data_IF_604406714254
#
_entry.id   IF_604406714254
#
_cell.length_a   1.000
_cell.length_b   1.000
_cell.length_c   1.000
_cell.angle_alpha   90.00
_cell.angle_beta   90.00
_cell.angle_gamma   90.00
#
_symmetry.space_group_name_H-M   'P 1'
#
loop_
_entity.id
_entity.type
_entity.pdbx_description
1 polymer ?
#
# COMPACT_ATOMS: atom_id res chain seq x y z
N UNK A 1 -24.79 -51.21 -0.06
CA UNK A 1 -23.20 -50.45 0.29
C UNK A 1 -23.50 -49.49 0.53
N UNK A 2 -23.21 -49.22 2.03
CA UNK A 2 -23.79 -48.15 2.74
C UNK A 2 -22.92 -47.21 2.10
N UNK A 3 -22.37 -45.90 2.63
CA UNK A 3 -21.58 -45.09 2.38
C UNK A 3 -21.96 -44.79 4.04
N UNK A 4 -20.01 -44.05 4.65
CA UNK A 4 -20.67 -43.67 6.07
C UNK A 4 -20.08 -42.32 6.51
N UNK A 5 -21.20 -41.75 7.09
CA UNK A 5 -21.11 -40.11 7.47
C UNK A 5 -19.56 -40.09 8.10
N UNK A 6 -18.38 -38.99 7.65
CA UNK A 6 -17.50 -38.93 8.58
C UNK A 6 -18.21 -37.48 9.35
N UNK A 7 -18.07 -37.72 10.99
CA UNK A 7 -18.70 -37.01 11.62
C UNK A 7 -17.88 -35.59 12.09
N UNK A 8 -19.11 -34.04 12.05
CA UNK A 8 -18.54 -33.10 12.21
C UNK A 8 -18.25 -33.42 14.15
N UNK A 9 -17.00 -33.25 14.66
CA UNK A 9 -16.61 -32.59 15.93
C UNK A 9 -15.39 -33.09 16.24
N UNK A 10 -14.45 -31.51 15.83
CA UNK A 10 -13.23 -31.74 16.93
C UNK A 10 -13.45 -30.41 16.64
N UNK A 11 -13.71 -29.48 16.81
CA UNK A 11 -13.17 -27.89 17.91
C UNK A 11 -11.89 -28.39 18.81
N UNK A 12 -11.12 -28.07 18.59
CA UNK A 12 -9.97 -27.43 20.16
C UNK A 12 -9.09 -26.83 19.52
N UNK A 13 -9.41 -25.49 19.77
CA UNK A 13 -8.50 -24.89 20.77
C UNK A 13 -6.81 -24.94 20.80
N UNK A 14 -5.74 -24.66 19.90
CA UNK A 14 -4.38 -24.09 19.71
C UNK A 14 -4.04 -23.02 20.23
N UNK A 15 -4.07 -22.57 21.46
CA UNK A 15 -3.53 -21.07 21.45
C UNK A 15 -2.69 -20.75 20.57
N UNK A 16 -3.57 -19.19 20.21
CA UNK A 16 -2.62 -18.43 19.21
C UNK A 16 -1.26 -17.74 19.96
N UNK A 17 -0.26 -18.67 20.08
CA UNK A 17 1.09 -18.06 20.09
C UNK A 17 1.00 -17.15 19.66
N UNK A 18 1.70 -15.74 20.08
CA UNK A 18 1.99 -14.46 19.42
C UNK A 18 3.07 -14.82 18.69
N UNK A 19 2.09 -14.09 16.87
CA UNK A 19 2.92 -14.19 15.91
C UNK A 19 3.79 -13.22 16.22
N UNK A 20 5.13 -13.17 16.41
CA UNK A 20 6.02 -12.33 16.16
C UNK A 20 6.00 -11.66 14.66
N UNK A 21 5.08 -10.38 14.28
CA UNK A 21 4.82 -10.07 13.46
C UNK A 21 6.01 -9.22 13.28
N UNK A 22 7.21 -9.57 12.44
CA UNK A 22 8.04 -8.62 11.85
C UNK A 22 7.64 -7.79 11.25
N UNK A 23 7.70 -6.71 11.74
CA UNK A 23 7.78 -5.28 11.46
C UNK A 23 8.61 -4.82 10.37
N UNK A 24 8.44 -5.48 9.24
CA UNK A 24 9.28 -4.71 8.04
C UNK A 24 9.27 -3.59 7.72
N UNK A 25 10.42 -3.11 9.16
CA UNK A 25 10.95 -1.90 9.12
C UNK A 25 12.21 -1.87 8.90
N UNK A 26 12.59 -2.89 8.77
CA UNK A 26 14.17 -2.80 7.96
C UNK A 26 14.52 -2.55 6.78
N UNK A 27 14.85 -2.04 5.88
CA UNK A 27 15.40 -2.03 4.37
C UNK A 27 15.73 -2.87 4.15
N UNK A 28 15.11 -3.82 3.20
CA UNK A 28 16.27 -4.91 2.37
C UNK A 28 17.51 -4.48 2.15
N UNK A 29 18.24 -4.63 1.81
CA UNK A 29 19.28 -4.52 1.52
C UNK A 29 19.17 -4.45 -0.59
N UNK A 30 18.87 -2.95 -0.67
CA UNK A 30 19.11 -3.21 -2.50
C UNK A 30 19.77 -4.08 -2.64
N UNK A 31 19.05 -5.20 -4.11
CA UNK A 31 19.64 -5.89 -5.07
C UNK A 31 20.55 -5.70 -5.76
N UNK A 32 21.14 -6.92 -6.17
CA UNK A 32 21.97 -6.01 -7.49
C UNK A 32 21.30 -6.32 -8.84
N UNK A 33 21.60 -5.71 -10.21
CA UNK A 33 20.49 -6.49 -11.01
C UNK A 33 20.88 -7.84 -11.67
N UNK A 34 22.05 -8.42 -11.25
CA UNK A 34 21.97 -10.06 -11.01
C UNK A 34 21.15 -10.80 -10.14
N UNK A 35 20.98 -10.52 -9.14
CA UNK A 35 20.03 -10.84 -7.89
C UNK A 35 18.78 -10.37 -8.43
N UNK A 36 18.09 -9.26 -8.90
CA UNK A 36 16.83 -9.21 -9.62
C UNK A 36 16.80 -10.28 -10.85
N UNK A 37 17.75 -10.25 -11.50
CA UNK A 37 17.10 -11.03 -12.82
C UNK A 37 17.11 -12.79 -12.16
N UNK A 38 18.27 -13.36 -11.63
CA UNK A 38 17.87 -14.44 -11.15
C UNK A 38 16.03 -14.86 -10.38
N UNK A 39 15.75 -13.91 -9.67
CA UNK A 39 14.40 -13.84 -8.95
C UNK A 39 13.30 -13.99 -10.22
N UNK A 40 13.31 -12.91 -10.96
CA UNK A 40 12.49 -12.68 -12.06
C UNK A 40 12.78 -13.94 -12.72
N UNK A 41 13.26 -15.10 -13.11
CA UNK A 41 13.76 -16.14 -13.49
C UNK A 41 12.87 -17.29 -13.08
N UNK A 42 12.97 -17.30 -11.47
CA UNK A 42 12.45 -18.38 -10.61
C UNK A 42 11.23 -17.78 -10.39
N UNK A 43 10.12 -16.87 -10.58
CA UNK A 43 9.27 -16.19 -10.12
C UNK A 43 8.46 -17.08 -11.85
N UNK A 44 9.35 -17.21 -12.59
CA UNK A 44 8.47 -17.56 -13.88
C UNK A 44 8.35 -18.41 -14.42
N UNK A 45 9.13 -19.39 -13.90
CA UNK A 45 8.71 -20.71 -13.70
C UNK A 45 7.74 -21.22 -12.92
N UNK A 46 7.16 -19.96 -11.83
CA UNK A 46 5.74 -20.53 -11.00
C UNK A 46 5.13 -19.98 -11.36
N UNK A 47 5.22 -19.05 -12.63
CA UNK A 47 3.91 -18.17 -13.24
C UNK A 47 3.39 -19.71 -14.61
N UNK A 48 4.51 -19.87 -14.79
CA UNK A 48 4.03 -21.21 -15.25
C UNK A 48 3.53 -22.11 -14.99
N UNK A 49 3.89 -22.66 -14.26
CA UNK A 49 2.84 -23.89 -13.21
C UNK A 49 1.60 -23.53 -12.63
N UNK A 50 1.63 -22.40 -12.45
CA UNK A 50 -0.01 -21.51 -12.10
C UNK A 50 -1.15 -21.40 -13.44
N UNK A 51 -0.08 -21.25 -14.69
CA UNK A 51 -0.95 -21.12 -16.25
C UNK A 51 -1.53 -22.86 -16.39
N UNK A 52 -0.29 -23.65 -16.16
CA UNK A 52 -0.80 -25.16 -16.33
C UNK A 52 -2.02 -25.23 -15.28
N UNK A 53 -1.84 -25.43 -13.58
CA UNK A 53 -2.18 -26.04 -12.75
C UNK A 53 -4.06 -25.07 -13.10
N UNK A 54 -4.66 -24.20 -13.71
CA UNK A 54 -5.34 -23.58 -14.11
C UNK A 54 -5.63 -24.03 -15.32
N UNK A 55 -5.16 -25.32 -15.66
CA UNK A 55 -5.39 -26.02 -16.84
C UNK A 55 -5.63 -24.96 -18.35
N UNK A 56 -4.56 -23.91 -18.32
CA UNK A 56 -4.00 -23.00 -20.09
C UNK A 56 -2.88 -24.17 -20.41
N UNK A 57 -2.22 -23.83 -21.79
CA UNK A 57 -1.67 -24.60 -22.58
C UNK A 57 -0.54 -23.24 -22.54
N UNK A 58 0.36 -23.21 -21.94
CA UNK A 58 1.36 -22.20 -21.72
C UNK A 58 2.32 -21.98 -23.10
N UNK A 59 1.75 -22.74 -23.94
CA UNK A 59 2.89 -23.06 -25.39
C UNK A 59 1.80 -22.12 -26.50
N UNK A 60 0.84 -21.46 -25.95
CA UNK A 60 0.03 -21.14 -27.18
C UNK A 60 0.41 -19.60 -27.05
N UNK A 61 0.34 -18.70 -28.30
CA UNK A 61 0.98 -17.84 -28.64
C UNK A 61 1.07 -16.74 -27.90
N UNK A 62 0.00 -16.39 -27.26
CA UNK A 62 -0.52 -15.13 -26.21
C UNK A 62 -0.03 -15.53 -24.72
N UNK A 63 0.62 -17.02 -24.08
CA UNK A 63 1.06 -16.65 -23.00
C UNK A 63 2.77 -17.54 -23.03
N UNK A 64 3.13 -17.68 -24.46
CA UNK A 64 4.53 -17.89 -24.40
C UNK A 64 5.65 -17.01 -23.26
N UNK A 65 5.09 -15.99 -23.68
CA UNK A 65 6.11 -14.68 -22.80
C UNK A 65 5.14 -14.20 -21.57
N UNK A 66 3.97 -14.89 -20.94
CA UNK A 66 3.52 -14.56 -19.84
C UNK A 66 3.77 -14.71 -18.68
N UNK A 67 4.73 -15.72 -18.20
CA UNK A 67 5.36 -16.12 -17.05
C UNK A 67 6.27 -15.01 -16.89
N UNK A 68 7.29 -14.74 -17.75
CA UNK A 68 8.17 -13.85 -17.75
C UNK A 68 7.57 -11.91 -17.00
N UNK A 69 6.69 -11.70 -18.22
CA UNK A 69 6.07 -10.73 -18.31
C UNK A 69 5.20 -10.49 -16.85
N UNK A 70 4.78 -11.94 -16.23
CA UNK A 70 4.13 -11.87 -15.00
C UNK A 70 4.95 -11.81 -14.27
N UNK A 71 6.36 -11.87 -13.88
CA UNK A 71 7.15 -12.36 -13.14
C UNK A 71 7.42 -10.70 -12.90
N UNK A 72 7.97 -10.11 -14.01
CA UNK A 72 8.16 -8.41 -14.19
C UNK A 72 7.56 -7.34 -13.26
N UNK A 73 6.12 -8.21 -13.92
CA UNK A 73 5.25 -6.61 -13.13
C UNK A 73 5.36 -7.40 -11.57
N UNK A 74 4.91 -8.55 -11.13
CA UNK A 74 5.34 -8.96 -9.89
C UNK A 74 6.46 -7.94 -9.04
N UNK A 75 7.83 -7.99 -9.74
CA UNK A 75 8.56 -7.42 -9.13
C UNK A 75 8.34 -5.77 -9.52
N UNK A 76 7.86 -5.11 -9.80
CA UNK A 76 7.20 -3.87 -10.37
C UNK A 76 6.30 -3.50 -8.84
N UNK A 77 5.43 -4.23 -9.22
CA UNK A 77 4.44 -3.96 -7.86
C UNK A 77 4.81 -4.00 -6.92
N UNK A 78 6.33 -4.39 -6.38
CA UNK A 78 6.56 -5.16 -5.23
C UNK A 78 7.99 -3.97 -5.10
N UNK A 79 8.81 -3.25 -5.80
CA UNK A 79 9.53 -2.81 -6.31
C UNK A 79 10.21 -1.80 -4.80
N UNK A 80 8.78 -1.17 -3.91
CA UNK A 80 9.20 -0.42 -2.90
C UNK A 80 9.70 -0.97 -1.68
N UNK A 81 9.99 -2.43 -1.45
CA UNK A 81 10.52 -3.17 -1.04
C UNK A 81 12.35 -2.60 -0.93
N UNK A 82 13.18 -2.29 -2.20
CA UNK A 82 13.99 -1.63 -2.15
C UNK A 82 14.09 -0.50 -2.22
N UNK A 83 13.70 0.51 -2.29
CA UNK A 83 13.70 1.82 -1.78
C UNK A 83 13.57 2.47 -0.64
N UNK A 84 14.56 3.39 0.10
CA UNK A 84 14.37 3.72 1.50
C UNK A 84 13.71 5.42 1.07
N UNK A 85 13.02 5.86 2.31
CA UNK A 85 12.46 7.30 2.46
C UNK A 85 13.15 8.29 2.02
N UNK A 86 14.37 8.13 2.76
CA UNK A 86 16.04 9.06 2.84
C UNK A 86 16.21 9.19 1.57
N UNK A 87 16.55 8.20 0.23
CA UNK A 87 16.71 8.16 -0.84
C UNK A 87 15.74 9.13 -1.79
N UNK A 88 14.92 8.97 -1.62
CA UNK A 88 13.60 9.48 -2.53
C UNK A 88 13.34 10.62 -2.17
N UNK A 89 13.55 11.09 -0.91
CA UNK A 89 13.43 12.46 -0.02
C UNK A 89 14.82 13.45 -0.92
N UNK A 90 16.11 12.72 -0.05
CA UNK A 90 17.45 13.10 -1.19
C UNK A 90 17.74 14.78 -0.20
N UNK A 91 17.57 15.35 -1.47
CA UNK A 91 18.26 17.17 -1.00
C UNK A 91 16.27 17.87 -0.88
N UNK A 92 15.70 17.14 -1.08
CA UNK A 92 14.18 17.72 -1.13
C UNK A 92 13.14 18.35 -0.17
N UNK A 93 14.44 18.64 0.54
CA UNK A 93 13.41 19.29 1.89
C UNK A 93 13.96 20.85 1.90
N UNK A 94 13.23 22.25 1.78
CA UNK A 94 13.47 23.34 1.79
C UNK A 94 13.26 24.14 2.72
N UNK A 95 13.58 25.01 3.30
CA UNK A 95 13.58 26.08 4.35
C UNK A 95 12.91 27.21 4.18
N UNK A 96 11.27 27.58 4.34
CA UNK A 96 10.59 28.33 4.53
C UNK A 96 9.95 28.65 5.33
N UNK A 97 9.89 30.16 5.85
CA UNK A 97 9.34 31.00 6.91
C UNK A 97 7.40 30.71 6.49
N UNK A 98 7.09 29.20 6.06
CA UNK A 98 6.01 28.98 6.71
C UNK A 98 5.42 28.39 8.11
N UNK A 99 4.26 28.33 8.16
CA UNK A 99 3.54 27.54 9.49
C UNK A 99 2.25 27.10 9.10
N UNK A 100 1.56 27.72 7.48
CA UNK A 100 0.01 26.93 7.62
C UNK A 100 0.32 25.88 6.76
N UNK A 101 -1.05 25.44 6.87
CA UNK A 101 -1.53 23.85 6.36
C UNK A 101 -1.15 24.33 4.82
N UNK A 102 -0.49 22.73 4.28
CA UNK A 102 0.08 22.38 3.04
C UNK A 102 -0.76 21.21 3.00
N UNK A 103 -1.57 20.91 1.68
CA UNK A 103 -2.14 19.90 1.37
C UNK A 103 -1.47 19.29 -0.32
N UNK A 104 -1.37 18.19 0.03
CA UNK A 104 -1.32 17.91 -1.70
C UNK A 104 -2.25 16.14 -1.49
N UNK A 105 -3.07 16.90 -2.73
CA UNK A 105 -4.51 15.75 -2.73
C UNK A 105 -4.55 15.06 -3.77
N UNK A 106 -5.62 14.05 -4.13
CA UNK A 106 -5.95 13.34 -5.28
C UNK A 106 -4.62 12.42 -6.07
N UNK A 107 -3.60 12.09 -4.99
CA UNK A 107 -2.52 11.39 -5.43
C UNK A 107 -3.09 10.22 -5.83
N UNK A 108 -2.83 9.80 -6.95
CA UNK A 108 -3.31 8.47 -7.39
C UNK A 108 -1.83 7.43 -6.86
N UNK A 109 -3.17 5.88 -6.21
CA UNK A 109 -1.85 4.76 -5.72
C UNK A 109 -2.48 3.73 -6.43
N UNK A 110 -1.37 2.50 -6.58
CA UNK A 110 -1.54 1.23 -6.97
C UNK A 110 -0.94 0.64 -6.43
N UNK A 111 -1.66 -0.47 -5.43
CA UNK A 111 -1.00 -1.81 -4.35
C UNK A 111 -1.38 -2.61 -4.41
N UNK A 112 -0.88 -3.83 -3.92
CA UNK A 112 -1.40 -5.11 -4.02
C UNK A 112 -2.02 -5.27 -2.37
N UNK A 113 -2.91 -6.30 -2.62
CA UNK A 113 -3.77 -6.97 -1.36
C UNK A 113 -2.86 -8.21 -0.61
N UNK A 114 -2.19 -8.10 0.68
CA UNK A 114 -1.20 -8.66 1.01
C UNK A 114 -2.33 -10.28 1.08
N UNK A 115 -3.25 -10.31 1.18
CA UNK A 115 -3.96 -11.82 1.64
C UNK A 115 -4.52 -12.03 -0.04
N UNK A 116 -4.33 -11.65 -0.68
CA UNK A 116 -4.86 -12.10 -2.46
C UNK A 116 -3.84 -12.10 -3.17
N UNK A 117 -3.02 -11.34 -3.05
CA UNK A 117 -2.43 -10.51 -4.40
C UNK A 117 -2.87 -10.07 -5.34
N UNK A 118 -4.23 -9.37 -4.79
CA UNK A 118 -4.66 -8.77 -5.45
C UNK A 118 -5.30 -7.31 -5.62
N UNK A 119 -4.54 -5.90 -6.86
CA UNK A 119 -5.01 -5.02 -6.34
C UNK A 119 -5.83 -4.37 -5.89
N UNK A 120 -5.20 -3.28 -4.83
CA UNK A 120 -6.34 -2.35 -4.26
C UNK A 120 -6.21 -0.68 -4.89
N UNK A 121 -6.60 0.00 -5.47
CA UNK A 121 -5.98 1.31 -5.89
C UNK A 121 -6.99 2.58 -5.79
N UNK A 122 -6.82 3.26 -5.77
CA UNK A 122 -7.14 4.66 -5.45
C UNK A 122 -6.53 6.27 -4.97
N UNK A 123 -6.79 6.88 -4.13
CA UNK A 123 -6.31 8.28 -4.20
C UNK A 123 -5.69 8.19 -2.78
N UNK A 124 -4.78 9.27 -2.17
CA UNK A 124 -4.23 9.33 -1.28
C UNK A 124 -4.19 10.88 -1.07
N UNK A 125 -4.73 11.39 0.03
CA UNK A 125 -4.93 13.09 0.41
C UNK A 125 -4.13 12.69 1.71
N UNK A 126 -3.03 14.29 1.76
CA UNK A 126 -1.73 14.24 2.59
C UNK A 126 -1.76 15.75 3.08
N UNK A 127 -1.83 16.18 4.29
CA UNK A 127 -1.94 17.59 4.64
C UNK A 127 -0.85 17.64 5.99
N UNK A 128 0.42 18.83 5.76
CA UNK A 128 1.52 18.35 7.22
C UNK A 128 0.71 20.30 7.78
N UNK A 129 1.38 20.59 8.59
CA UNK A 129 1.45 21.56 9.39
C UNK A 129 3.58 22.16 9.49
N UNK A 130 4.14 22.39 8.43
CA UNK A 130 5.59 22.77 8.32
C UNK A 130 5.94 23.06 9.50
N UNK A 131 7.17 22.84 10.16
CA UNK A 131 7.93 23.40 11.33
C UNK A 131 9.32 24.31 10.75
N UNK A 132 9.16 24.78 9.78
CA UNK A 132 10.26 25.92 8.93
C UNK A 132 10.60 25.09 7.33
N UNK A 133 10.32 23.79 7.65
CA UNK A 133 10.79 22.49 6.45
C UNK A 133 9.37 22.03 6.16
N UNK A 134 9.57 22.68 4.65
CA UNK A 134 8.45 22.19 3.37
C UNK A 134 9.26 21.28 2.75
N UNK A 135 8.36 20.05 2.31
CA UNK A 135 8.93 19.01 1.60
C UNK A 135 8.19 19.30 -0.08
N UNK A 136 9.76 18.74 -0.87
CA UNK A 136 8.92 19.12 -2.36
C UNK A 136 7.85 18.32 -2.61
N UNK A 137 6.71 18.82 -3.57
CA UNK A 137 5.66 18.30 -3.59
C UNK A 137 5.41 16.74 -4.21
N UNK A 138 6.93 16.62 -5.57
CA UNK A 138 7.28 15.87 -6.19
C UNK A 138 7.31 14.31 -4.96
N UNK A 139 7.89 14.79 -3.51
CA UNK A 139 8.63 13.60 -3.06
C UNK A 139 7.63 13.04 -2.54
N UNK A 140 6.33 13.54 -1.77
CA UNK A 140 5.20 13.43 -1.28
C UNK A 140 4.96 11.79 -1.57
N UNK A 141 4.52 12.51 -3.46
CA UNK A 141 3.61 11.68 -4.23
C UNK A 141 4.82 10.34 -4.43
N UNK A 142 6.23 10.42 -4.21
CA UNK A 142 7.13 9.52 -3.98
C UNK A 142 7.33 8.75 -2.68
N UNK A 143 6.84 9.30 -1.72
CA UNK A 143 6.91 8.75 -0.49
C UNK A 143 5.58 7.07 -0.44
N UNK A 144 4.45 8.06 -1.23
CA UNK A 144 3.44 7.01 -1.25
C UNK A 144 3.49 5.88 -2.16
N UNK A 145 4.39 6.20 -3.54
CA UNK A 145 4.85 5.01 -4.15
C UNK A 145 5.60 3.87 -3.44
N UNK A 146 6.58 4.30 -2.66
CA UNK A 146 7.39 3.57 -2.06
C UNK A 146 6.80 2.50 -1.19
N UNK A 147 5.82 3.31 -0.05
CA UNK A 147 4.94 1.92 0.35
C UNK A 147 3.71 1.47 -0.45
N UNK A 148 2.87 1.96 -1.46
CA UNK A 148 1.95 1.38 -2.01
C UNK A 148 2.58 0.20 -3.11
N UNK A 149 3.32 -0.04 -3.29
CA UNK A 149 4.45 -0.93 -3.98
C UNK A 149 4.88 -1.63 -3.20
N UNK A 150 4.15 -2.33 -2.23
CA UNK A 150 4.37 -3.24 -1.54
C UNK A 150 3.18 -4.02 -1.53
N UNK A 151 3.50 -5.41 -0.60
CA UNK A 151 1.99 -6.42 -0.31
C UNK A 151 1.62 -5.36 1.07
N UNK A 152 0.72 -5.32 0.57
CA UNK A 152 -0.35 -4.37 2.20
C UNK A 152 -1.66 -4.40 2.42
N UNK A 153 -1.73 -3.58 3.75
CA UNK A 153 -3.52 -3.62 4.62
C UNK A 153 -3.37 -2.24 3.86
N UNK A 154 -4.41 -1.51 3.87
CA UNK A 154 -4.49 0.02 3.08
C UNK A 154 -4.30 0.68 4.61
N UNK A 155 -4.88 0.05 5.99
CA UNK A 155 -4.72 0.71 7.39
C UNK A 155 -2.88 0.45 7.78
N UNK A 156 -2.33 -0.39 7.29
CA UNK A 156 -0.65 -0.09 7.48
C UNK A 156 -0.03 1.25 6.60
N UNK A 157 -0.89 1.07 5.00
CA UNK A 157 -0.05 1.57 4.51
C UNK A 157 -0.30 3.46 4.66
N UNK A 158 -1.67 3.49 4.86
CA UNK A 158 -2.06 4.53 5.61
C UNK A 158 -1.00 5.10 6.55
N UNK A 159 -1.05 4.66 7.62
CA UNK A 159 -0.19 4.95 8.56
C UNK A 159 1.61 4.98 8.47
N UNK A 160 1.70 4.04 7.80
CA UNK A 160 3.05 4.28 7.10
C UNK A 160 4.31 5.71 5.97
N UNK A 161 2.72 6.11 5.31
CA UNK A 161 3.03 7.30 4.84
C UNK A 161 3.09 8.75 5.55
N UNK A 162 2.41 8.61 6.93
CA UNK A 162 2.24 9.62 7.80
C UNK A 162 3.54 9.18 8.33
N UNK A 163 3.90 8.36 9.03
CA UNK A 163 5.38 8.51 9.67
C UNK A 163 5.80 8.55 9.22
N UNK A 164 6.71 8.45 7.58
CA UNK A 164 7.31 8.46 6.78
C UNK A 164 7.90 10.26 6.78
N UNK A 165 6.60 10.96 6.75
CA UNK A 165 6.34 12.52 6.29
C UNK A 165 6.89 12.97 7.62
N UNK A 166 6.79 13.18 8.81
CA UNK A 166 6.61 13.04 9.75
C UNK A 166 8.01 13.05 10.23
N UNK A 167 9.39 11.89 10.25
CA UNK A 167 10.38 11.53 9.86
C UNK A 167 11.29 12.39 9.10
N UNK A 168 10.61 12.46 7.91
CA UNK A 168 11.42 13.34 7.06
C UNK A 168 11.51 14.49 7.28
N UNK A 169 10.63 15.43 7.90
CA UNK A 169 10.61 16.76 7.40
C UNK A 169 10.36 17.33 9.17
N UNK A 170 9.96 16.38 10.28
CA UNK A 170 9.53 16.50 11.91
C UNK A 170 8.75 17.94 11.08
N UNK A 171 7.72 18.33 11.13
CA UNK A 171 6.20 18.58 11.07
C UNK A 171 5.64 19.00 12.65
N UNK A 172 5.06 19.91 12.46
CA UNK A 172 4.03 19.93 14.44
C UNK A 172 2.73 19.53 14.12
N UNK A 173 2.65 18.86 12.32
CA UNK A 173 1.25 17.87 12.47
C UNK A 173 1.70 17.50 11.27
N UNK A 174 0.68 16.16 10.83
CA UNK A 174 0.49 15.45 9.75
C UNK A 174 -0.74 14.73 9.42
N UNK A 175 -1.58 14.88 8.70
CA UNK A 175 -2.73 14.19 8.13
C UNK A 175 -2.77 13.50 6.95
N UNK A 176 -3.07 12.07 7.02
CA UNK A 176 -2.95 11.45 6.13
C UNK A 176 -4.64 10.34 5.62
N UNK A 177 -5.05 10.66 4.29
CA UNK A 177 -6.05 10.08 4.22
C UNK A 177 -6.38 9.17 2.66
N UNK A 178 -6.84 7.35 2.92
CA UNK A 178 -6.20 7.20 1.55
C UNK A 178 -7.80 6.68 1.56
N UNK A 179 -8.41 6.55 0.29
CA UNK A 179 -9.74 6.49 -0.32
C UNK A 179 -9.22 5.10 -1.36
N UNK A 180 -9.72 4.10 -1.34
CA UNK A 180 -9.28 3.05 -1.99
C UNK A 180 -10.31 1.82 -2.36
N UNK A 181 -10.50 1.59 -3.88
CA UNK A 181 -11.34 -0.04 -4.07
C UNK A 181 -10.51 -1.08 -3.99
N UNK A 182 -11.07 -1.94 -3.77
CA UNK A 182 -10.23 -3.22 -3.56
C UNK A 182 -10.80 -4.54 -4.10
N UNK A 183 -9.80 -5.15 -5.46
CA UNK A 183 -10.83 -5.87 -6.64
C UNK A 183 -11.02 -6.92 -5.76
N UNK A 184 -10.58 -7.52 -4.38
CA UNK A 184 -10.30 -8.43 -4.04
C UNK A 184 -12.05 -8.60 -3.50
N UNK A 185 -12.61 -7.69 -3.08
CA UNK A 185 -14.43 -7.09 -2.77
C UNK A 185 -14.78 -7.19 -4.08
N UNK A 186 -14.84 -6.36 -5.30
CA UNK A 186 -15.04 -6.09 -6.60
C UNK A 186 -15.25 -7.56 -7.50
N UNK A 187 -14.45 -7.93 -7.87
CA UNK A 187 -14.39 -9.19 -8.98
C UNK A 187 -14.50 -10.36 -8.57
N UNK A 188 -14.59 -10.96 -6.76
CA UNK A 188 -14.79 -11.74 -6.38
C UNK A 188 -15.39 -11.74 -4.97
N UNK A 189 -15.45 -12.89 -3.90
CA UNK A 189 -16.15 -12.92 -2.98
C UNK A 189 -17.35 -12.20 -2.93
N UNK A 190 -17.32 -10.91 -2.07
CA UNK A 190 -18.79 -10.80 -1.76
C UNK A 190 -19.10 -9.33 -3.20
N UNK A 191 -18.21 -9.35 -4.19
CA UNK A 191 -18.91 -8.38 -5.31
C UNK A 191 -19.39 -6.80 -5.11
N UNK A 192 -18.64 -6.49 -4.44
CA UNK A 192 -19.66 -4.67 -4.44
C UNK A 192 -19.09 -3.97 -5.12
N UNK A 193 -19.50 -3.55 -6.27
CA UNK A 193 -18.88 -2.87 -7.10
C UNK A 193 -18.58 -1.55 -6.55
N UNK A 194 -19.30 -0.65 -5.90
CA UNK A 194 -19.49 0.82 -5.46
C UNK A 194 -18.67 0.94 -4.08
N UNK A 195 -18.52 -0.09 -3.09
CA UNK A 195 -17.74 -0.66 -1.94
C UNK A 195 -16.32 0.62 -2.43
N UNK A 196 -16.54 1.22 -1.30
CA UNK A 196 -14.95 2.23 -0.78
C UNK A 196 -14.68 1.68 0.53
N UNK A 197 -13.00 1.76 0.62
CA UNK A 197 -12.63 1.80 1.73
C UNK A 197 -11.76 2.94 1.89
N UNK A 198 -11.55 3.96 3.22
CA UNK A 198 -11.68 4.88 3.49
C UNK A 198 -10.58 4.47 5.03
N UNK A 199 -9.06 5.09 5.08
CA UNK A 199 -8.43 4.74 5.94
C UNK A 199 -7.86 5.97 6.54
N UNK A 200 -7.93 6.49 7.94
CA UNK A 200 -6.71 7.82 8.28
C UNK A 200 -5.81 7.49 9.54
N UNK A 201 -4.88 8.38 9.01
CA UNK A 201 -4.00 8.73 9.95
C UNK A 201 -3.79 10.05 10.35
N UNK A 202 -3.53 10.39 11.67
CA UNK A 202 -3.68 12.06 12.19
C UNK A 202 -2.57 12.03 12.78
N UNK A 203 -1.52 13.05 13.04
CA UNK A 203 -0.53 12.49 13.79
C UNK A 203 -0.09 14.48 14.39
N UNK A 204 0.31 14.80 15.35
CA UNK A 204 0.66 16.33 16.01
C UNK A 204 -0.50 16.83 15.90
N UNK A 205 -0.78 17.79 15.71
CA UNK A 205 -1.99 19.09 15.80
C UNK A 205 -2.85 18.57 14.79
N UNK A 206 -3.30 17.27 13.96
CA UNK A 206 -4.02 17.00 12.87
C UNK A 206 -4.81 15.79 13.82
N UNK A 207 -3.79 15.37 15.12
CA UNK A 207 -5.09 14.60 16.35
C UNK A 207 -5.07 15.52 17.32
N UNK A 208 -4.32 16.20 17.67
CA UNK A 208 -4.55 16.76 19.13
C UNK A 208 -5.72 18.02 18.89
N UNK A 209 -5.94 18.45 17.96
CA UNK A 209 -6.64 20.09 17.81
C UNK A 209 -7.97 19.51 16.57
N UNK A 210 -9.24 19.72 17.51
CA UNK A 210 -9.90 18.99 16.08
C UNK A 210 -10.27 20.63 14.53
N UNK A 211 -10.14 21.56 15.13
CA UNK A 211 -10.31 22.16 13.82
C UNK A 211 -9.51 22.00 12.99
N UNK A 212 -8.04 22.03 12.84
CA UNK A 212 -6.88 21.61 12.56
C UNK A 212 -7.25 19.97 11.45
N UNK A 213 -8.13 19.28 11.72
CA UNK A 213 -8.57 18.39 11.31
C UNK A 213 -9.73 18.46 10.63
N UNK A 214 -10.59 19.18 10.83
CA UNK A 214 -11.74 19.33 10.42
C UNK A 214 -11.92 20.25 8.88
N UNK A 215 -10.64 20.92 8.83
CA UNK A 215 -10.37 22.08 7.95
C UNK A 215 -9.61 21.53 6.76
N UNK A 216 -8.30 19.91 6.92
CA UNK A 216 -8.15 19.12 6.61
C UNK A 216 -9.23 18.50 5.89
N UNK A 217 -10.19 17.85 6.54
CA UNK A 217 -10.93 16.96 6.11
C UNK A 217 -12.39 17.58 4.79
N UNK A 218 -12.03 18.54 5.07
CA UNK A 218 -13.11 19.68 4.53
C UNK A 218 -12.31 20.02 2.89
N UNK A 219 -11.44 20.10 2.86
CA UNK A 219 -10.28 20.76 1.76
C UNK A 219 -9.78 19.65 0.58
N UNK A 220 -9.79 18.45 1.66
CA UNK A 220 -9.44 17.03 0.87
C UNK A 220 -11.10 16.26 0.34
N UNK A 221 -11.88 17.12 0.47
CA UNK A 221 -13.58 16.29 -0.23
C UNK A 221 -13.98 15.34 1.28
N UNK A 222 -13.61 14.85 2.32
CA UNK A 222 -14.33 13.83 3.05
C UNK A 222 -15.00 14.61 4.42
N UNK A 223 -15.64 15.92 3.99
CA UNK A 223 -16.69 16.92 4.92
C UNK A 223 -17.95 15.91 5.04
N UNK A 224 -18.45 16.15 6.14
CA UNK A 224 -20.00 15.43 6.33
C UNK A 224 -20.80 15.94 5.36
N UNK A 225 -20.75 16.96 4.83
CA UNK A 225 -21.86 17.82 3.83
C UNK A 225 -21.97 17.30 2.33
N UNK A 226 -20.78 16.56 2.02
CA UNK A 226 -21.09 15.78 0.64
C UNK A 226 -21.20 14.36 0.61
N UNK A 227 -21.75 13.87 1.93
CA UNK A 227 -22.57 12.73 1.44
C UNK A 227 -23.70 12.58 1.61
N UNK A 228 -24.44 13.46 0.92
CA UNK A 228 -26.04 13.89 0.79
C UNK A 228 -26.29 13.48 -0.65
#
# INVERSE_FOLDING_TARGET
>A
MTMPLVSQTLLNNAPISGGHQRQLTSPVPRRSVEEEEDIVMKLSIHFERILRDLGEDPTRAGLIKTPLRAARAMMHFTKGYNETVTEVVGGGVFLEDTDEMVIVKDIEIFSLCEHHLVPFFGKVSIGYLPNKRVLGLSKIARICEIYARRLQLQERLTKQIAVAIEEAIAPTGVGVVVECTHMCMVMRGVQKINSRTITSTMLGYFREDPKTREEFLALTGHSRERLR
#
